data_IF_568873443602
#
_entry.id   IF_568873443602
#
_cell.length_a   1.000
_cell.length_b   1.000
_cell.length_c   1.000
_cell.angle_alpha   90.00
_cell.angle_beta   90.00
_cell.angle_gamma   90.00
#
_symmetry.space_group_name_H-M   'P 1'
#
loop_
_entity.id
_entity.type
_entity.pdbx_description
1 polymer ?
#
# COMPACT_ATOMS: atom_id res chain seq x y z
N UNK A 1 -7.06 5.78 -22.86
CA UNK A 1 -6.78 5.29 -22.19
C UNK A 1 -5.25 5.38 -21.21
N UNK A 2 -6.10 5.29 -19.85
CA UNK A 2 -4.65 6.09 -18.97
C UNK A 2 -3.50 6.17 -18.84
N UNK A 3 -2.63 6.74 -18.73
CA UNK A 3 -1.39 6.49 -19.17
C UNK A 3 -0.53 7.18 -17.61
N UNK A 4 0.24 5.77 -17.09
CA UNK A 4 1.23 6.01 -15.99
C UNK A 4 2.52 6.17 -16.14
N UNK A 5 2.94 7.52 -15.55
CA UNK A 5 4.44 7.56 -15.58
C UNK A 5 5.05 7.41 -14.08
N UNK A 6 5.62 6.36 -14.67
CA UNK A 6 6.51 5.69 -12.96
C UNK A 6 7.64 6.89 -12.53
N UNK A 7 8.15 8.06 -13.16
CA UNK A 7 8.80 8.79 -13.11
C UNK A 7 8.98 9.98 -12.50
N UNK A 8 7.37 10.07 -12.62
CA UNK A 8 6.74 11.32 -11.81
C UNK A 8 6.03 10.73 -11.16
N UNK A 9 5.42 9.66 -10.64
CA UNK A 9 4.54 9.07 -9.62
C UNK A 9 3.25 9.44 -10.12
N UNK A 10 2.78 9.37 -11.27
CA UNK A 10 1.28 10.30 -11.79
C UNK A 10 0.65 9.41 -13.37
N UNK A 11 -0.48 9.58 -12.98
CA UNK A 11 -1.89 8.63 -13.96
C UNK A 11 -2.43 9.87 -14.89
N UNK A 12 -2.21 9.84 -16.07
CA UNK A 12 -2.73 10.48 -17.01
C UNK A 12 -4.56 9.87 -17.06
N UNK A 13 -4.91 10.39 -16.35
CA UNK A 13 -6.66 9.71 -16.55
C UNK A 13 -7.82 10.33 -17.19
N UNK A 14 -7.57 10.89 -17.86
CA UNK A 14 -8.34 12.06 -18.69
C UNK A 14 -7.06 12.49 -20.11
N UNK A 15 -7.24 12.66 -21.28
CA UNK A 15 -6.12 13.31 -22.20
C UNK A 15 -6.01 14.67 -21.55
N UNK A 16 -4.98 15.22 -21.06
CA UNK A 16 -4.17 16.14 -20.79
C UNK A 16 -4.45 16.41 -18.91
N UNK A 17 -5.83 15.39 -18.62
CA UNK A 17 -5.45 15.66 -17.07
C UNK A 17 -4.32 14.40 -15.88
N UNK A 18 -4.14 15.30 -15.72
CA UNK A 18 -2.99 14.34 -14.57
C UNK A 18 -3.11 14.44 -13.16
N UNK A 19 -3.28 13.00 -12.71
CA UNK A 19 -3.22 13.20 -11.35
C UNK A 19 -1.96 12.39 -10.95
N UNK A 20 -1.23 13.15 -9.45
CA UNK A 20 -0.20 12.29 -8.58
C UNK A 20 -0.59 11.39 -7.95
N UNK A 21 0.11 9.81 -7.65
CA UNK A 21 -0.01 8.73 -7.42
C UNK A 21 0.01 8.70 -5.74
N UNK A 22 0.90 9.84 -5.21
CA UNK A 22 1.71 10.37 -4.02
C UNK A 22 2.30 8.86 -3.44
N UNK A 23 2.11 8.21 -2.15
CA UNK A 23 2.92 7.25 -2.01
C UNK A 23 2.32 5.77 -1.61
N UNK A 24 1.53 5.80 -2.52
CA UNK A 24 0.35 4.76 -3.38
C UNK A 24 1.18 3.84 -4.02
N UNK A 25 0.48 2.82 -4.24
CA UNK A 25 1.41 1.63 -5.27
C UNK A 25 0.57 2.14 -6.25
N UNK A 26 1.13 1.71 -7.85
CA UNK A 26 0.63 1.93 -9.20
C UNK A 26 -0.66 1.94 -9.10
N UNK A 27 -1.37 0.78 -8.53
CA UNK A 27 -2.33 -0.44 -8.57
C UNK A 27 -3.35 0.66 -7.90
N UNK A 28 -3.28 0.77 -6.57
CA UNK A 28 -4.19 2.09 -5.86
C UNK A 28 -4.14 3.10 -7.16
N UNK A 29 -2.97 3.80 -7.39
CA UNK A 29 -3.62 4.90 -8.00
C UNK A 29 -4.10 4.79 -9.49
N UNK A 30 -3.82 3.99 -9.92
CA UNK A 30 -4.69 3.38 -11.04
C UNK A 30 -7.03 3.68 -10.76
N UNK A 31 -6.62 2.99 -9.84
CA UNK A 31 -8.05 2.83 -9.34
C UNK A 31 -8.81 3.97 -8.70
N UNK A 32 -7.74 4.85 -8.01
CA UNK A 32 -8.02 6.65 -7.71
C UNK A 32 -8.41 7.26 -8.93
N UNK A 33 -7.86 6.87 -10.22
CA UNK A 33 -7.80 7.56 -11.46
C UNK A 33 -9.31 7.15 -12.26
N UNK A 34 -9.74 5.73 -12.24
CA UNK A 34 -11.11 5.49 -12.42
C UNK A 34 -12.13 5.99 -11.46
N UNK A 35 -11.86 6.29 -10.14
CA UNK A 35 -13.25 6.78 -9.33
C UNK A 35 -13.10 8.16 -10.06
N UNK A 36 -11.94 9.28 -10.15
CA UNK A 36 -12.40 10.58 -10.40
C UNK A 36 -12.61 10.75 -12.08
N UNK A 37 -11.76 9.82 -13.14
CA UNK A 37 -12.79 9.54 -14.28
C UNK A 37 -13.94 9.48 -14.23
N UNK A 38 -14.23 8.75 -13.66
CA UNK A 38 -16.02 8.35 -13.16
C UNK A 38 -16.84 9.45 -12.26
N UNK A 39 -16.45 9.88 -11.85
CA UNK A 39 -16.78 11.51 -10.63
C UNK A 39 -17.11 12.49 -12.06
N UNK A 40 -16.14 12.58 -12.55
CA UNK A 40 -16.54 13.71 -13.89
C UNK A 40 -17.35 12.82 -14.96
N UNK A 41 -18.02 12.33 -14.84
CA UNK A 41 -18.90 11.85 -16.30
C UNK A 41 -18.27 11.78 -17.17
N UNK A 42 -16.96 11.69 -17.31
CA UNK A 42 -15.66 11.17 -18.57
C UNK A 42 -15.37 9.57 -18.60
N UNK A 43 -16.95 8.75 -18.18
CA UNK A 43 -16.86 7.30 -17.81
C UNK A 43 -15.74 6.34 -19.10
N UNK A 44 -15.53 6.33 -19.02
CA UNK A 44 -14.43 5.43 -20.34
C UNK A 44 -12.96 5.04 -19.64
N UNK A 45 -12.90 3.66 -19.66
CA UNK A 45 -12.28 3.24 -18.89
C UNK A 45 -10.79 3.90 -18.62
N UNK A 46 -9.95 3.95 -16.99
CA UNK A 46 -8.96 3.49 -16.99
C UNK A 46 -9.08 1.71 -16.75
N UNK A 47 -8.48 1.35 -18.39
CA UNK A 47 -8.69 0.22 -18.55
C UNK A 47 -8.89 -0.95 -17.14
N UNK A 48 -9.22 -2.25 -17.25
CA UNK A 48 -9.14 -2.75 -16.16
C UNK A 48 -7.50 -3.22 -15.87
N UNK A 49 -6.81 -2.87 -14.76
CA UNK A 49 -5.29 -2.89 -14.60
C UNK A 49 -4.82 -4.26 -14.31
N UNK A 50 -5.86 -5.27 -14.08
CA UNK A 50 -5.94 -6.93 -13.92
C UNK A 50 -6.42 -7.44 -14.88
N UNK A 51 -6.66 -6.71 -16.52
CA UNK A 51 -6.78 -7.84 -17.69
C UNK A 51 -5.23 -8.86 -17.86
N UNK A 52 -4.10 -9.21 -16.99
CA UNK A 52 -3.35 -9.76 -17.21
C UNK A 52 -1.94 -9.99 -15.94
N UNK A 53 -2.96 -9.92 -14.57
CA UNK A 53 -2.00 -9.26 -13.45
C UNK A 53 -2.50 -10.38 -12.56
N UNK A 54 -1.87 -11.47 -12.15
CA UNK A 54 -1.91 -12.24 -11.13
C UNK A 54 -1.48 -11.70 -9.81
N UNK A 55 -2.88 -11.44 -9.32
CA UNK A 55 -3.09 -11.56 -7.93
C UNK A 55 -2.31 -9.97 -7.25
N UNK A 56 -3.22 -9.17 -6.72
CA UNK A 56 -2.44 -7.52 -6.25
C UNK A 56 -1.56 -8.15 -4.99
N UNK A 57 -0.03 -8.44 -5.27
CA UNK A 57 1.01 -8.31 -4.25
C UNK A 57 1.59 -7.03 -3.89
N UNK A 58 1.26 -6.73 -2.84
CA UNK A 58 1.33 -5.27 -2.15
C UNK A 58 2.87 -5.77 -1.40
N UNK A 59 3.69 -5.19 -2.29
CA UNK A 59 5.07 -5.43 -1.73
C UNK A 59 4.88 -4.20 -1.26
N UNK A 60 4.38 -3.91 -0.17
CA UNK A 60 5.02 -2.85 1.24
C UNK A 60 6.69 -3.64 1.36
N UNK A 61 7.64 -2.58 1.16
CA UNK A 61 8.69 -2.98 1.78
C UNK A 61 8.29 -2.17 3.02
N UNK A 62 8.29 -2.66 4.01
CA UNK A 62 8.27 -2.53 5.74
C UNK A 62 9.87 -1.80 5.79
N UNK A 63 10.30 -0.73 5.41
CA UNK A 63 11.44 0.24 5.44
C UNK A 63 11.75 -0.06 7.16
N UNK A 64 10.66 -0.03 7.93
CA UNK A 64 11.36 -0.32 9.71
C UNK A 64 10.98 -2.37 9.85
N UNK A 65 12.42 -2.06 10.33
CA UNK A 65 12.46 -3.42 11.49
C UNK A 65 10.74 -3.98 12.14
N UNK A 66 10.17 -5.22 11.48
CA UNK A 66 9.78 -5.91 11.97
C UNK A 66 9.70 -6.22 13.12
N UNK A 67 8.94 -5.41 14.27
CA UNK A 67 8.80 -5.89 15.40
C UNK A 67 8.74 -7.21 15.68
N UNK A 68 9.79 -7.93 16.92
CA UNK A 68 9.67 -9.23 16.96
C UNK A 68 8.37 -9.34 18.57
N UNK A 69 7.36 -9.63 18.36
CA UNK A 69 6.72 -10.05 19.15
C UNK A 69 7.17 -11.14 19.87
N UNK A 70 7.82 -11.65 19.49
CA UNK A 70 8.43 -13.51 20.15
C UNK A 70 9.39 -12.89 21.32
N UNK A 71 10.49 -11.86 20.82
CA UNK A 71 11.42 -11.37 21.34
C UNK A 71 10.82 -10.67 22.74
N UNK A 72 9.89 -9.57 22.20
CA UNK A 72 8.85 -9.25 23.59
C UNK A 72 8.42 -9.88 24.31
N UNK A 73 7.82 -11.42 24.28
CA UNK A 73 6.75 -11.56 25.11
C UNK A 73 8.02 -12.85 25.82
N UNK A 74 9.09 -13.09 25.21
CA UNK A 74 10.47 -13.43 26.29
C UNK A 74 10.99 -12.75 27.39
N UNK A 75 11.16 -11.59 27.26
CA UNK A 75 11.74 -10.66 27.84
C UNK A 75 10.68 -10.06 29.02
N UNK A 76 9.64 -10.19 28.50
CA UNK A 76 8.53 -9.56 29.74
C UNK A 76 7.84 -10.97 30.30
N UNK A 77 8.46 -12.39 30.09
CA UNK A 77 8.08 -13.85 30.36
C UNK A 77 9.08 -14.25 31.80
N UNK A 78 10.56 -13.39 31.23
CA UNK A 78 12.07 -13.30 32.08
C UNK A 78 11.87 -12.59 33.16
N UNK A 79 11.71 -11.19 33.07
CA UNK A 79 11.18 -10.44 34.11
C UNK A 79 9.98 -10.74 34.92
N UNK A 80 8.91 -10.80 34.84
CA UNK A 80 8.01 -12.25 35.18
C UNK A 80 8.49 -12.68 36.27
N UNK A 81 9.28 -14.14 36.10
CA UNK A 81 9.60 -15.30 36.22
C UNK A 81 10.88 -14.42 37.60
N UNK A 82 11.90 -13.65 37.12
CA UNK A 82 12.26 -13.20 38.35
C UNK A 82 11.80 -12.63 39.43
N UNK A 83 10.76 -11.42 39.06
CA UNK A 83 10.02 -10.99 40.12
C UNK A 83 9.15 -11.92 40.91
N UNK A 84 9.02 -13.00 40.37
CA UNK A 84 8.26 -14.33 40.97
C UNK A 84 9.40 -15.03 42.05
N UNK A 85 10.40 -14.98 41.63
CA UNK A 85 11.69 -15.63 42.62
C UNK A 85 11.82 -14.99 43.54
N UNK A 86 12.02 -13.37 43.73
CA UNK A 86 12.43 -12.31 44.28
C UNK A 86 10.93 -12.28 45.40
N UNK A 87 10.11 -13.19 44.92
CA UNK A 87 9.24 -12.76 45.96
C UNK A 87 8.42 -13.94 46.74
N UNK A 88 9.08 -15.27 46.57
CA UNK A 88 9.12 -16.46 47.23
C UNK A 88 10.20 -16.52 48.35
#
# INVERSE_FOLDING_TARGET
MATYDAGLHAVEYLPGRWMTCGALDQHACMNLALEAASSEGEGDPVGDPFENDTGLVIDVPLQYETIDWGVIALMCGAVLFMAALERG
#
